data_IF_960140721353
#
_entry.id   IF_960140721353
#
_cell.length_a   1.000
_cell.length_b   1.000
_cell.length_c   1.000
_cell.angle_alpha   90.00
_cell.angle_beta   90.00
_cell.angle_gamma   90.00
#
_symmetry.space_group_name_H-M   'P 1'
#
loop_
_entity.id
_entity.type
_entity.pdbx_description
1 polymer ?
#
# COMPACT_ATOMS: atom_id res chain seq x y z
N UNK A 1 9.41 -15.07 30.00
CA UNK A 1 7.99 -14.12 29.22
C UNK A 1 8.53 -13.58 28.20
N UNK A 2 8.63 -14.24 27.16
CA UNK A 2 8.88 -13.03 25.48
C UNK A 2 7.53 -12.02 25.52
N UNK A 3 8.22 -10.70 25.69
CA UNK A 3 7.15 -9.69 25.10
C UNK A 3 6.84 -9.60 24.18
N UNK A 4 5.89 -9.40 23.10
CA UNK A 4 5.84 -9.59 21.85
C UNK A 4 5.62 -7.84 21.93
N UNK A 5 6.17 -7.59 20.90
CA UNK A 5 5.87 -6.38 20.07
C UNK A 5 4.99 -5.81 19.86
N UNK A 6 3.89 -4.53 20.52
CA UNK A 6 2.85 -4.17 19.87
C UNK A 6 2.82 -3.68 18.06
N UNK A 7 2.01 -3.98 18.13
CA UNK A 7 1.59 -3.94 16.50
C UNK A 7 0.26 -3.08 16.22
N UNK A 8 0.31 -1.87 16.16
CA UNK A 8 -1.04 -0.93 15.54
C UNK A 8 -1.07 -0.43 14.02
N UNK A 9 -2.16 -0.55 13.64
CA UNK A 9 -2.77 0.37 12.70
C UNK A 9 -3.64 1.12 13.18
N UNK A 10 -2.78 3.09 12.38
CA UNK A 10 -3.69 3.78 12.37
C UNK A 10 -4.34 4.23 11.11
N UNK A 11 -4.93 5.06 11.08
CA UNK A 11 -4.55 6.71 10.26
C UNK A 11 -3.19 7.28 10.12
N UNK A 12 -2.83 7.47 8.86
CA UNK A 12 -2.07 8.06 8.09
C UNK A 12 -2.41 9.43 8.56
N UNK A 13 -1.55 10.82 8.88
CA UNK A 13 -1.44 12.21 8.61
C UNK A 13 -0.43 12.77 7.80
N UNK A 14 -0.96 13.68 7.37
CA UNK A 14 0.06 14.89 6.81
C UNK A 14 1.07 14.82 7.62
N UNK A 15 1.49 14.74 9.11
CA UNK A 15 2.85 14.85 9.52
C UNK A 15 3.73 13.49 9.67
N UNK A 16 3.21 12.56 9.29
CA UNK A 16 3.11 11.46 8.45
C UNK A 16 4.34 10.96 7.33
N UNK A 17 4.17 12.29 6.79
CA UNK A 17 5.09 12.15 5.24
C UNK A 17 6.37 11.97 5.59
N UNK A 18 6.92 12.91 5.90
CA UNK A 18 8.67 12.43 6.34
C UNK A 18 9.23 11.32 6.29
N UNK A 19 8.26 10.75 7.27
CA UNK A 19 9.06 9.31 7.52
C UNK A 19 8.35 8.03 7.00
N UNK A 20 7.08 8.62 6.23
CA UNK A 20 6.34 7.51 5.42
C UNK A 20 7.26 7.72 3.79
N UNK A 21 7.64 8.74 3.39
CA UNK A 21 8.67 9.08 2.71
C UNK A 21 9.84 7.93 2.93
N UNK A 22 10.41 8.01 3.63
CA UNK A 22 11.40 6.95 4.39
C UNK A 22 11.92 6.11 3.86
N UNK A 23 10.78 5.23 4.20
CA UNK A 23 10.30 3.91 4.33
C UNK A 23 10.49 3.62 2.87
N UNK A 24 9.29 4.16 1.98
CA UNK A 24 9.38 3.82 0.77
C UNK A 24 10.41 3.60 0.00
N UNK A 25 11.50 4.80 0.32
CA UNK A 25 12.69 4.95 -0.81
C UNK A 25 13.87 3.66 0.14
N UNK A 26 13.49 3.27 1.44
CA UNK A 26 13.96 2.13 1.88
C UNK A 26 13.82 0.55 1.30
N UNK A 27 12.38 0.47 0.06
CA UNK A 27 12.03 -0.32 -0.22
C UNK A 27 12.96 -0.57 -1.82
N UNK A 28 13.79 -1.58 -2.12
CA UNK A 28 14.40 -1.55 -2.90
C UNK A 28 13.58 -2.48 -4.12
N UNK A 29 12.83 -3.03 -3.95
CA UNK A 29 11.69 -3.50 -4.94
C UNK A 29 10.57 -2.32 -4.76
N UNK A 30 10.09 -2.19 -6.38
CA UNK A 30 9.42 -1.33 -6.15
C UNK A 30 9.78 -0.08 -6.13
N UNK A 31 11.36 0.29 -6.21
CA UNK A 31 11.86 1.62 -6.40
C UNK A 31 11.29 2.25 -7.41
N UNK A 32 11.07 3.47 -7.33
CA UNK A 32 10.59 4.34 -8.09
C UNK A 32 11.65 4.98 -8.93
N UNK A 33 11.43 4.77 -10.42
CA UNK A 33 12.38 5.10 -11.00
C UNK A 33 12.52 7.10 -11.32
N UNK A 34 11.71 7.53 -10.90
CA UNK A 34 11.79 9.09 -10.44
C UNK A 34 10.86 9.39 -9.76
N UNK A 35 11.98 9.37 -8.41
CA UNK A 35 11.61 9.86 -7.48
C UNK A 35 11.12 11.26 -7.13
N UNK A 36 11.72 12.09 -7.94
CA UNK A 36 10.62 13.57 -8.31
C UNK A 36 8.79 13.47 -8.74
N UNK A 37 8.54 12.08 -8.87
CA UNK A 37 7.21 11.68 -9.02
C UNK A 37 6.14 11.91 -8.30
N UNK A 38 6.86 11.54 -7.16
CA UNK A 38 5.83 11.53 -5.33
C UNK A 38 6.50 12.94 -5.17
N UNK A 39 5.93 13.89 -4.73
CA UNK A 39 6.13 14.49 -4.07
C UNK A 39 5.53 14.73 -2.74
N UNK A 40 6.10 15.90 -1.59
CA UNK A 40 5.35 15.49 -0.50
C UNK A 40 3.55 16.16 -0.56
N UNK A 41 3.60 17.66 -1.67
CA UNK A 41 2.19 17.56 -1.86
C UNK A 41 1.33 16.97 -2.49
N UNK A 42 2.03 15.95 -3.34
CA UNK A 42 1.52 15.16 -3.89
C UNK A 42 0.68 14.11 -3.09
N UNK A 43 1.85 13.76 -2.18
CA UNK A 43 1.55 12.59 -1.13
C UNK A 43 0.44 13.00 -0.12
N UNK A 44 0.58 14.70 0.16
CA UNK A 44 -0.63 15.12 1.18
C UNK A 44 -2.00 15.35 0.36
N UNK A 45 -2.06 15.34 -0.53
CA UNK A 45 -3.23 15.39 -1.52
C UNK A 45 -3.85 13.99 -1.35
N UNK A 46 -3.19 13.11 -1.08
CA UNK A 46 -3.94 11.26 -1.08
C UNK A 46 -4.16 11.13 0.04
N UNK A 47 -3.74 12.08 1.44
CA UNK A 47 -3.84 11.82 2.82
C UNK A 47 -5.56 12.87 3.14
N UNK A 48 -5.89 13.53 2.07
CA UNK A 48 -6.76 14.30 2.23
C UNK A 48 -8.30 14.40 1.55
N UNK A 49 -8.43 14.38 0.30
CA UNK A 49 -9.55 15.24 -0.05
C UNK A 49 -9.59 13.74 -0.95
N UNK A 50 -8.82 13.11 -1.84
CA UNK A 50 -8.95 12.56 -2.67
C UNK A 50 -8.23 10.97 -2.39
N UNK A 51 -8.13 10.83 -0.97
CA UNK A 51 -7.47 9.43 -0.77
C UNK A 51 -7.81 9.40 0.61
N UNK A 52 -6.80 7.96 1.12
CA UNK A 52 -6.61 8.10 2.70
C UNK A 52 -5.83 7.30 2.72
N UNK A 53 -4.53 7.20 3.89
CA UNK A 53 -3.88 5.87 4.24
C UNK A 53 -3.62 5.81 5.85
N UNK A 54 -2.87 4.96 5.55
CA UNK A 54 -3.06 3.91 7.45
C UNK A 54 -1.67 3.57 7.13
N UNK A 55 -0.97 3.58 8.57
CA UNK A 55 0.31 3.21 8.91
C UNK A 55 0.34 2.17 9.40
N UNK A 56 1.22 1.36 9.69
CA UNK A 56 1.40 0.57 11.16
C UNK A 56 3.04 0.57 11.77
N UNK A 57 2.50 1.00 12.76
CA UNK A 57 3.85 0.98 13.69
C UNK A 57 3.54 -0.17 14.74
N UNK A 58 5.31 -0.37 14.70
CA UNK A 58 5.80 -1.46 15.27
C UNK A 58 6.42 -0.76 17.40
N UNK A 59 6.28 -1.15 17.80
CA UNK A 59 7.06 -0.50 19.35
C UNK A 59 7.01 0.96 19.04
N UNK A 60 5.92 1.56 18.72
CA UNK A 60 5.91 3.15 18.73
C UNK A 60 6.69 3.88 17.38
N UNK A 61 7.35 2.93 16.33
CA UNK A 61 7.81 2.95 14.91
C UNK A 61 6.93 2.69 13.85
N UNK A 62 6.73 3.60 13.12
CA UNK A 62 6.31 3.66 11.79
C UNK A 62 6.98 2.38 11.01
N UNK A 63 6.84 1.39 10.25
CA UNK A 63 7.54 -0.05 9.95
C UNK A 63 6.55 0.00 8.23
N UNK A 64 5.34 0.57 8.49
CA UNK A 64 4.79 -0.09 7.07
C UNK A 64 3.32 0.91 6.95
N UNK A 65 3.43 1.23 5.68
CA UNK A 65 2.31 2.17 5.30
C UNK A 65 1.17 1.63 4.18
N UNK A 66 -0.15 2.30 3.55
CA UNK A 66 -1.04 1.93 2.70
C UNK A 66 -1.25 3.40 2.14
N UNK A 67 -1.67 3.63 1.01
CA UNK A 67 -2.31 4.72 1.07
C UNK A 67 -3.32 4.89 -0.56
N UNK A 68 -4.67 4.51 -0.32
CA UNK A 68 -5.55 4.35 -0.93
C UNK A 68 -6.32 5.86 -1.92
N UNK A 69 -6.61 5.49 -3.38
CA UNK A 69 -7.05 6.85 -4.25
C UNK A 69 -8.15 6.60 -4.30
N UNK A 70 -9.39 7.87 -4.52
CA UNK A 70 -10.69 7.51 -4.24
C UNK A 70 -10.59 7.97 -5.86
N UNK A 71 -9.86 8.56 -6.35
CA UNK A 71 -9.82 9.27 -7.90
C UNK A 71 -10.19 8.21 -8.82
N UNK A 72 -9.35 7.04 -8.45
CA UNK A 72 -9.21 5.98 -9.24
C UNK A 72 -9.31 4.88 -8.84
N UNK A 73 -10.03 4.59 -7.54
CA UNK A 73 -10.17 3.36 -7.09
C UNK A 73 -9.36 2.38 -6.82
N UNK A 74 -7.96 2.80 -6.61
CA UNK A 74 -6.53 2.56 -6.51
C UNK A 74 -5.92 2.22 -5.13
N UNK A 75 -4.72 1.73 -5.13
CA UNK A 75 -4.22 1.25 -4.09
C UNK A 75 -3.12 2.24 -4.57
N UNK A 76 -2.86 3.39 -4.03
CA UNK A 76 -1.56 4.72 -4.77
C UNK A 76 -0.06 3.83 -3.91
N UNK A 77 -0.38 3.49 -3.01
CA UNK A 77 1.16 3.05 -2.20
C UNK A 77 0.96 1.80 -1.15
N UNK A 78 2.03 1.09 -1.35
CA UNK A 78 1.87 -0.07 -0.03
C UNK A 78 3.27 -0.41 0.22
N UNK A 79 3.58 -0.09 1.21
CA UNK A 79 4.91 -0.72 1.85
C UNK A 79 5.44 -0.89 2.88
N UNK A 80 5.91 -2.25 3.13
CA UNK A 80 6.46 -2.61 4.28
C UNK A 80 8.27 -2.43 4.67
N UNK A 81 8.52 -1.69 5.53
CA UNK A 81 10.12 -1.24 5.62
C UNK A 81 10.91 -2.72 5.57
N UNK A 82 12.06 -3.01 5.22
CA UNK A 82 13.06 -4.10 5.30
C UNK A 82 13.34 -4.92 6.55
N UNK A 83 12.97 -5.91 6.86
CA UNK A 83 13.16 -6.90 7.83
C UNK A 83 11.71 -7.15 8.90
N UNK A 84 10.38 -5.86 7.88
CA UNK A 84 9.28 -6.53 8.84
C UNK A 84 8.29 -7.28 7.82
N UNK A 85 9.04 -7.73 6.84
CA UNK A 85 7.93 -8.02 5.79
C UNK A 85 7.23 -10.13 6.10
N UNK A 86 6.81 -10.50 5.64
CA UNK A 86 5.86 -11.37 6.06
C UNK A 86 5.29 -11.77 7.83
N UNK A 87 5.27 -10.81 8.34
CA UNK A 87 4.39 -10.73 9.52
C UNK A 87 2.79 -10.17 9.27
N UNK A 88 2.33 -10.03 8.18
CA UNK A 88 1.05 -9.80 8.08
C UNK A 88 0.95 -8.52 8.01
N UNK A 89 1.98 -7.54 8.02
CA UNK A 89 1.66 -5.97 8.03
C UNK A 89 1.46 -5.63 6.83
N UNK A 90 1.63 -5.98 6.04
CA UNK A 90 1.26 -5.72 4.17
C UNK A 90 -0.10 -6.13 3.93
N UNK A 91 -0.58 -7.34 4.57
CA UNK A 91 -1.59 -7.78 4.47
C UNK A 91 -2.72 -6.97 5.24
N UNK A 92 -2.29 -6.79 6.35
CA UNK A 92 -2.97 -5.94 7.26
C UNK A 92 -3.66 -4.30 6.50
N UNK A 93 -2.47 -3.65 6.86
CA UNK A 93 -2.66 -2.23 5.48
C UNK A 93 -3.25 -2.81 4.21
N UNK A 94 -3.18 -3.54 3.25
CA UNK A 94 -4.14 -3.60 2.20
C UNK A 94 -5.52 -3.90 2.53
N UNK A 95 -5.59 -4.66 3.65
CA UNK A 95 -7.27 -5.03 3.88
C UNK A 95 -7.65 -3.79 4.44
N UNK A 96 -6.91 -2.96 5.12
CA UNK A 96 -7.59 -1.50 5.70
C UNK A 96 -8.12 -0.62 4.24
N UNK A 97 -7.63 -0.58 3.17
CA UNK A 97 -7.24 0.25 2.09
C UNK A 97 -8.47 -0.26 1.35
N UNK A 98 -8.51 -1.47 0.52
CA UNK A 98 -9.06 -2.06 0.13
C UNK A 98 -10.92 -1.88 0.64
N UNK A 99 -11.17 -1.98 2.23
CA UNK A 99 -12.22 -2.29 3.02
C UNK A 99 -12.58 -0.49 3.06
N UNK A 100 -11.99 0.19 3.00
CA UNK A 100 -12.38 1.80 2.64
C UNK A 100 -13.02 1.64 1.49
N UNK A 101 -11.71 1.63 0.78
CA UNK A 101 -12.41 1.51 -1.18
C UNK A 101 -13.90 1.18 -1.03
N UNK A 102 -14.10 0.22 -0.83
CA UNK A 102 -15.35 -0.86 -0.68
C UNK A 102 -16.46 0.11 -0.09
N UNK A 103 -16.21 0.41 1.05
CA UNK A 103 -17.17 1.02 1.77
C UNK A 103 -17.48 2.78 1.17
N UNK A 104 -16.36 3.33 0.46
CA UNK A 104 -16.64 4.28 -0.52
C UNK A 104 -17.88 4.10 -1.72
N UNK A 105 -18.26 3.21 -2.06
CA UNK A 105 -18.69 2.56 -3.31
C UNK A 105 -17.97 1.99 -4.46
N UNK A 106 -16.61 1.78 -4.16
CA UNK A 106 -15.68 1.08 -5.54
C UNK A 106 -16.67 -0.06 -5.57
N UNK A 107 -16.75 -0.17 -7.26
CA UNK A 107 -17.13 -1.63 -7.51
C UNK A 107 -16.00 -2.39 -7.89
N UNK A 108 -15.00 -2.01 -8.39
CA UNK A 108 -13.56 -2.60 -8.06
C UNK A 108 -12.29 -1.57 -8.11
N UNK A 109 -10.91 -2.14 -7.25
CA UNK A 109 -9.84 -1.87 -6.94
C UNK A 109 -8.83 -1.96 -7.86
N UNK A 110 -8.22 -1.20 -8.48
CA UNK A 110 -6.81 -1.40 -9.11
C UNK A 110 -5.41 -1.04 -8.69
N UNK A 111 -4.26 -2.06 -8.42
CA UNK A 111 -2.70 -1.19 -8.16
C UNK A 111 -1.67 -1.77 -9.02
N UNK A 112 -1.05 -1.45 -9.06
CA UNK A 112 0.15 -1.46 -10.04
C UNK A 112 1.58 -2.30 -9.54
N UNK A 113 2.12 -3.11 -9.71
CA UNK A 113 3.40 -3.64 -8.86
C UNK A 113 4.46 -3.72 -10.12
N UNK A 114 5.82 -3.81 -9.58
CA UNK A 114 6.63 -3.89 -10.51
C UNK A 114 6.93 -6.18 -10.74
N UNK A 115 6.77 -6.47 -11.63
CA UNK A 115 6.58 -7.62 -12.69
C UNK A 115 7.86 -8.81 -11.67
N UNK A 116 7.31 -9.55 -11.28
CA UNK A 116 8.75 -10.30 -10.55
C UNK A 116 9.12 -10.19 -9.11
N UNK A 117 8.44 -9.26 -8.30
CA UNK A 117 9.00 -9.14 -7.19
C UNK A 117 7.99 -9.84 -6.20
N UNK A 118 8.37 -9.78 -4.36
CA UNK A 118 7.32 -10.48 -3.94
C UNK A 118 5.98 -10.47 -3.70
N UNK A 119 5.71 -8.60 -3.96
CA UNK A 119 4.35 -8.27 -3.89
C UNK A 119 3.46 -9.46 -5.34
N UNK A 120 4.46 -8.92 -6.47
CA UNK A 120 3.77 -9.50 -7.31
C UNK A 120 3.24 -11.45 -7.16
N UNK A 121 3.59 -11.48 -6.42
CA UNK A 121 3.84 -13.13 -5.99
C UNK A 121 2.60 -13.57 -5.04
N UNK A 122 2.24 -12.31 -4.44
CA UNK A 122 1.24 -12.28 -2.92
C UNK A 122 -0.20 -12.01 -3.82
N UNK A 123 -0.50 -11.07 -4.19
CA UNK A 123 -1.58 -10.47 -4.69
C UNK A 123 -2.93 -11.50 -5.51
N UNK A 124 -1.65 -12.47 -6.66
CA UNK A 124 -2.87 -13.62 -7.38
C UNK A 124 -3.53 -13.92 -5.81
N UNK A 125 -2.54 -14.84 -4.77
CA UNK A 125 -3.00 -15.57 -3.57
C UNK A 125 -4.06 -15.46 -3.14
N UNK A 126 -4.17 -13.72 -3.06
CA UNK A 126 -5.37 -12.89 -2.75
C UNK A 126 -6.75 -12.59 -3.35
N UNK A 127 -6.58 -13.46 -4.47
CA UNK A 127 -8.17 -12.79 -5.13
C UNK A 127 -7.63 -11.76 -6.26
N UNK A 128 -6.57 -11.50 -6.53
CA UNK A 128 -6.74 -10.40 -7.41
C UNK A 128 -6.48 -10.61 -8.24
N UNK A 129 -6.98 -10.28 -9.73
CA UNK A 129 -6.62 -10.80 -10.76
C UNK A 129 -5.36 -9.72 -11.54
N UNK A 130 -4.53 -10.78 -12.18
CA UNK A 130 -3.17 -10.63 -12.66
C UNK A 130 -3.33 -9.83 -13.98
N UNK A 131 -3.09 -8.98 -14.41
CA UNK A 131 -3.08 -8.47 -16.03
C UNK A 131 -2.17 -8.68 -16.64
N UNK A 132 -2.06 -8.28 -17.94
CA UNK A 132 -0.45 -8.24 -18.54
C UNK A 132 0.74 -7.54 -17.77
N UNK A 133 1.74 -8.34 -18.09
CA UNK A 133 3.34 -6.78 -17.72
C UNK A 133 3.28 -5.67 -19.02
N UNK A 134 3.48 -4.78 -18.43
CA UNK A 134 3.74 -3.77 -19.55
C UNK A 134 4.61 -3.16 -19.95
N UNK A 135 4.62 -2.55 -21.18
CA UNK A 135 6.40 -2.38 -21.18
C UNK A 135 7.47 -1.56 -20.34
N UNK A 136 7.21 -0.81 -19.58
CA UNK A 136 7.46 -0.02 -18.20
C UNK A 136 8.06 -1.35 -17.17
N UNK A 137 7.87 -2.41 -17.29
CA UNK A 137 7.91 -3.49 -16.27
C UNK A 137 6.61 -3.63 -15.62
N UNK A 138 5.79 -2.74 -15.13
CA UNK A 138 5.10 -2.88 -13.95
C UNK A 138 3.67 -4.08 -14.87
N UNK A 139 2.83 -4.74 -13.47
CA UNK A 139 2.02 -5.53 -13.70
C UNK A 139 0.63 -5.01 -12.94
N UNK A 140 -0.51 -4.89 -13.77
CA UNK A 140 -1.34 -4.70 -13.32
C UNK A 140 -2.14 -5.37 -12.47
N UNK A 141 -2.98 -5.06 -11.11
CA UNK A 141 -4.10 -6.23 -10.75
C UNK A 141 -5.62 -5.15 -10.26
N UNK A 142 -6.49 -6.53 -10.32
CA UNK A 142 -7.73 -5.79 -10.20
C UNK A 142 -8.24 -6.92 -9.16
N UNK A 143 -9.15 -6.14 -8.30
CA UNK A 143 -10.06 -6.66 -7.05
C UNK A 143 -11.05 -6.14 -7.44
N UNK A 144 -12.31 -7.15 -8.08
CA UNK A 144 -13.66 -6.89 -7.98
C UNK A 144 -14.49 -7.37 -6.84
N UNK A 145 -15.62 -6.10 -6.09
CA UNK A 145 -16.22 -6.47 -5.09
C UNK A 145 -17.13 -7.50 -5.33
N UNK A 146 -17.17 -8.31 -6.02
CA UNK A 146 -18.35 -9.34 -6.60
C UNK A 146 -17.26 -10.76 -6.23
N UNK A 147 -16.29 -10.56 -6.56
CA UNK A 147 -15.22 -11.59 -6.23
C UNK A 147 -14.75 -12.11 -4.81
N UNK A 148 -15.55 -10.96 -3.99
CA UNK A 148 -14.71 -10.89 -2.47
C UNK A 148 -16.00 -11.39 -1.54
N UNK A 149 -16.15 -12.49 -0.75
CA UNK A 149 -17.00 -13.23 -0.50
C UNK A 149 -16.88 -12.84 0.98
#
# INVERSE_FOLDING_TARGET
>A
MVKRSPVIFREAKVEDIPTLSGIRLSVKENALSDPRKVTPELFASYLSETGKGWVCEVDGEAVGFSVASLKDSSIWALFVAPGYEGRGIGTGLLNLAVGWLFGMGASSISLSTEAGTRADMVYERQGWKRGEIRPDGEVGYRLDRSGRT
#
